data_IF_149678329206
#
_entry.id   IF_149678329206
#
_cell.length_a   1.000
_cell.length_b   1.000
_cell.length_c   1.000
_cell.angle_alpha   90.00
_cell.angle_beta   90.00
_cell.angle_gamma   90.00
#
_symmetry.space_group_name_H-M   'P 1'
#
loop_
_entity.id
_entity.type
_entity.pdbx_description
1 polymer ?
#
# COMPACT_ATOMS: atom_id res chain seq x y z
N UNK A 1 -20.20 -10.79 5.21
CA UNK A 1 -19.79 -9.63 5.72
C UNK A 1 -19.76 -9.64 6.90
N UNK A 2 -18.53 -9.73 7.94
CA UNK A 2 -17.82 -9.82 8.94
C UNK A 2 -17.92 -8.13 9.79
N UNK A 3 -19.02 -8.27 11.43
CA UNK A 3 -18.98 -6.63 11.76
C UNK A 3 -17.68 -6.23 12.15
N UNK A 4 -17.18 -5.40 12.21
CA UNK A 4 -15.80 -4.47 12.37
C UNK A 4 -15.80 -4.44 13.74
N UNK A 5 -14.79 -5.04 14.58
CA UNK A 5 -14.73 -4.44 15.89
C UNK A 5 -14.74 -3.27 15.85
N UNK A 6 -15.53 -2.77 17.51
CA UNK A 6 -15.96 -1.33 17.51
C UNK A 6 -14.53 -1.05 18.49
N UNK A 7 -13.76 -1.57 18.68
CA UNK A 7 -12.63 -1.34 19.18
C UNK A 7 -11.31 -0.38 18.04
N UNK A 8 -11.49 -0.94 16.94
CA UNK A 8 -10.66 -0.24 15.52
C UNK A 8 -11.76 0.66 14.83
N UNK A 9 -12.52 1.04 15.15
CA UNK A 9 -13.34 2.14 14.85
C UNK A 9 -13.44 3.25 15.04
N UNK A 10 -13.54 3.38 16.66
CA UNK A 10 -13.51 4.20 17.23
C UNK A 10 -14.68 5.15 17.12
N UNK A 11 -14.18 6.85 16.90
CA UNK A 11 -15.11 7.69 16.14
C UNK A 11 -15.68 7.30 15.19
N UNK A 12 -15.80 6.42 14.13
CA UNK A 12 -16.23 5.88 12.78
C UNK A 12 -17.36 4.90 13.32
N UNK A 13 -17.62 4.30 15.00
CA UNK A 13 -18.41 3.28 15.19
C UNK A 13 -19.88 3.52 14.30
N UNK A 14 -19.92 4.95 14.95
CA UNK A 14 -21.32 5.88 14.07
C UNK A 14 -21.88 5.68 12.53
N UNK A 15 -20.36 5.12 11.69
CA UNK A 15 -20.76 4.88 10.37
C UNK A 15 -21.54 3.63 9.75
N UNK A 16 -22.15 2.88 9.44
CA UNK A 16 -22.56 1.22 8.89
C UNK A 16 -20.89 0.86 8.12
N UNK A 17 -20.53 0.03 8.59
CA UNK A 17 -19.72 -0.96 7.64
C UNK A 17 -19.59 -2.53 8.01
N UNK A 18 -18.83 -3.22 6.70
CA UNK A 18 -18.39 -4.14 6.66
C UNK A 18 -17.13 -4.66 6.87
N UNK A 19 -16.40 -5.62 7.66
CA UNK A 19 -15.12 -6.26 6.75
C UNK A 19 -15.44 -7.41 5.07
N UNK A 20 -14.79 -7.28 4.33
CA UNK A 20 -14.98 -7.13 3.23
C UNK A 20 -14.52 -9.20 3.06
N UNK A 21 -13.20 -9.28 4.24
CA UNK A 21 -12.53 -10.43 4.37
C UNK A 21 -12.29 -10.78 6.28
N UNK A 22 -11.98 -11.66 6.85
CA UNK A 22 -11.88 -11.82 8.09
C UNK A 22 -10.44 -10.55 8.52
N UNK A 23 -9.88 -10.99 7.37
CA UNK A 23 -7.93 -10.46 7.76
C UNK A 23 -7.70 -8.79 6.86
N UNK A 24 -8.80 -8.58 5.59
CA UNK A 24 -8.44 -7.47 4.99
C UNK A 24 -9.49 -6.78 4.53
N UNK A 25 -9.33 -5.51 4.27
CA UNK A 25 -10.63 -4.84 3.90
C UNK A 25 -11.87 -4.65 4.54
N UNK A 26 -12.09 -3.01 5.05
CA UNK A 26 -13.47 -3.03 5.64
C UNK A 26 -14.02 -1.74 3.95
N UNK A 27 -15.40 -2.03 4.43
CA UNK A 27 -16.79 -1.43 3.52
C UNK A 27 -17.07 -0.02 4.11
N UNK A 28 -17.25 0.96 3.87
CA UNK A 28 -18.17 1.96 4.11
C UNK A 28 -19.12 2.33 2.79
N UNK A 29 -20.39 1.47 2.99
CA UNK A 29 -21.02 1.37 1.65
C UNK A 29 -21.75 2.48 1.08
N UNK A 30 -22.66 3.22 1.96
CA UNK A 30 -23.46 3.83 2.74
C UNK A 30 -23.41 5.48 2.21
N UNK A 31 -23.84 5.73 1.29
CA UNK A 31 -24.00 7.07 0.55
C UNK A 31 -24.26 8.46 1.48
N UNK A 32 -24.26 8.07 2.79
CA UNK A 32 -24.67 9.16 3.70
C UNK A 32 -22.73 9.41 4.58
N UNK A 33 -22.43 8.18 4.31
CA UNK A 33 -20.65 8.78 4.74
C UNK A 33 -19.80 8.72 3.94
N UNK A 34 -19.84 10.12 3.78
CA UNK A 34 -18.78 11.05 2.84
C UNK A 34 -17.34 11.43 3.70
N UNK A 35 -16.42 10.94 2.75
CA UNK A 35 -15.08 11.86 3.66
C UNK A 35 -14.80 13.20 3.78
N UNK A 36 -15.78 14.03 2.72
CA UNK A 36 -15.82 15.50 3.14
C UNK A 36 -16.23 16.35 3.76
N UNK A 37 -16.97 15.13 4.86
CA UNK A 37 -18.05 15.26 5.86
C UNK A 37 -17.25 15.07 6.93
N UNK A 38 -16.07 14.32 7.07
CA UNK A 38 -15.34 13.61 8.34
C UNK A 38 -14.29 14.82 8.21
N UNK A 39 -13.71 15.56 6.90
CA UNK A 39 -12.75 16.25 6.84
C UNK A 39 -13.22 17.61 7.27
N UNK A 40 -14.88 18.16 7.19
CA UNK A 40 -15.63 19.45 7.64
C UNK A 40 -15.91 19.42 9.37
N UNK A 41 -15.80 18.02 9.52
CA UNK A 41 -16.45 17.88 11.26
C UNK A 41 -15.83 18.58 12.23
N UNK A 42 -16.46 19.12 13.24
CA UNK A 42 -16.14 19.80 14.25
C UNK A 42 -14.80 18.88 15.20
N UNK A 43 -15.20 16.96 14.93
CA UNK A 43 -13.69 16.67 15.68
C UNK A 43 -13.45 15.94 14.47
N UNK A 44 -13.01 16.07 13.16
CA UNK A 44 -12.15 16.13 12.28
C UNK A 44 -10.89 15.41 12.42
N UNK A 45 -10.44 15.97 13.08
CA UNK A 45 -8.90 15.28 13.64
C UNK A 45 -9.02 13.86 14.22
N UNK A 46 -9.67 13.42 15.07
CA UNK A 46 -10.26 12.14 15.95
C UNK A 46 -10.80 11.44 14.73
N UNK A 47 -11.40 11.74 13.79
CA UNK A 47 -12.20 10.93 12.73
C UNK A 47 -10.93 9.99 11.98
N UNK A 48 -10.34 11.06 11.62
CA UNK A 48 -9.44 10.58 10.54
C UNK A 48 -8.24 9.92 11.22
N UNK A 49 -7.92 10.38 12.36
CA UNK A 49 -6.69 9.38 13.11
C UNK A 49 -7.14 7.95 13.25
N UNK A 50 -8.71 8.14 13.60
CA UNK A 50 -9.41 7.09 13.70
C UNK A 50 -8.94 5.69 12.52
N UNK A 51 -9.86 6.85 11.19
CA UNK A 51 -9.51 6.41 9.85
C UNK A 51 -8.24 5.68 9.16
N UNK A 52 -7.37 6.11 9.97
CA UNK A 52 -6.02 5.89 9.82
C UNK A 52 -5.46 4.69 10.42
N UNK A 53 -5.75 4.54 11.63
CA UNK A 53 -5.91 3.44 12.66
C UNK A 53 -6.78 2.37 11.94
N UNK A 54 -7.90 2.52 11.50
CA UNK A 54 -8.40 1.18 10.61
C UNK A 54 -7.99 0.99 9.58
N UNK A 55 -7.41 2.09 9.00
CA UNK A 55 -6.90 1.80 7.34
C UNK A 55 -5.03 0.90 7.71
N UNK A 56 -5.03 1.23 8.67
CA UNK A 56 -3.39 0.58 9.31
C UNK A 56 -3.50 -0.77 9.64
N UNK A 57 -4.47 -1.27 10.57
CA UNK A 57 -5.29 -2.62 11.10
C UNK A 57 -6.01 -3.58 10.13
N UNK A 58 -6.93 -3.15 9.23
CA UNK A 58 -7.42 -3.70 8.01
C UNK A 58 -6.54 -3.55 7.05
N UNK A 59 -5.58 -3.06 6.19
CA UNK A 59 -4.99 -3.13 4.97
C UNK A 59 -5.18 -1.75 3.96
N UNK A 60 -6.97 -2.02 4.01
CA UNK A 60 -7.72 -1.27 3.27
C UNK A 60 -9.16 -0.85 3.15
N UNK A 61 -9.45 0.29 2.86
CA UNK A 61 -10.77 0.89 3.52
C UNK A 61 -11.10 1.33 2.13
N UNK A 62 -12.57 0.76 1.88
CA UNK A 62 -13.64 1.25 1.13
C UNK A 62 -14.68 2.50 1.06
N UNK A 63 -15.15 3.31 0.22
CA UNK A 63 -15.87 4.35 0.50
C UNK A 63 -16.96 3.95 -0.85
N UNK A 64 -17.96 3.96 -1.33
CA UNK A 64 -18.57 4.16 -2.15
C UNK A 64 -19.60 5.56 -1.87
N UNK A 65 -19.08 5.61 -3.68
CA UNK A 65 -20.18 7.34 -4.00
C UNK A 65 -19.77 8.44 -3.57
N UNK A 66 -18.46 8.77 -3.30
CA UNK A 66 -18.00 9.86 -2.87
C UNK A 66 -18.10 11.13 -3.56
N UNK A 67 -17.98 12.32 -2.76
CA UNK A 67 -18.01 13.50 -3.32
C UNK A 67 -16.82 14.64 -3.14
N UNK A 68 -15.71 13.63 -2.98
CA UNK A 68 -14.51 14.42 -2.70
C UNK A 68 -13.87 15.39 -4.16
N UNK A 69 -13.41 16.71 -3.70
CA UNK A 69 -12.59 17.06 -5.01
C UNK A 69 -11.27 16.78 -4.70
N UNK A 70 -10.37 16.70 -5.56
CA UNK A 70 -9.10 16.81 -5.76
C UNK A 70 -8.14 17.22 -4.57
N UNK A 71 -8.85 18.41 -4.31
CA UNK A 71 -7.69 19.10 -3.27
C UNK A 71 -8.36 18.59 -2.04
N UNK A 72 -9.28 18.13 -1.85
CA UNK A 72 -10.27 17.34 -0.21
C UNK A 72 -8.96 16.20 -0.62
N UNK A 73 -9.27 15.46 -1.86
CA UNK A 73 -8.27 13.95 -1.42
C UNK A 73 -7.11 13.96 -1.00
N UNK A 74 -6.62 15.70 -1.62
CA UNK A 74 -4.99 16.12 -0.97
C UNK A 74 -5.31 16.34 0.23
N UNK A 75 -6.17 17.52 0.51
CA UNK A 75 -6.02 16.82 2.58
C UNK A 75 -5.97 15.83 3.04
N UNK A 76 -6.43 15.23 3.09
CA UNK A 76 -7.27 14.15 3.43
C UNK A 76 -5.81 13.18 3.65
N UNK A 77 -5.10 12.57 2.49
CA UNK A 77 -3.68 11.71 1.98
C UNK A 77 -2.95 12.51 2.91
N UNK A 78 -2.83 13.76 2.97
CA UNK A 78 -1.99 14.68 3.72
C UNK A 78 -2.27 14.35 5.38
N UNK A 79 -3.33 14.80 5.90
CA UNK A 79 -3.88 14.78 7.71
C UNK A 79 -3.74 13.44 7.71
N UNK A 80 -4.41 12.05 7.14
CA UNK A 80 -3.80 10.72 7.12
C UNK A 80 -2.49 10.50 7.33
N UNK A 81 -1.47 11.29 6.95
CA UNK A 81 0.25 10.30 7.28
C UNK A 81 0.32 11.68 8.46
N UNK A 82 -0.28 12.99 9.00
CA UNK A 82 -0.02 13.43 9.87
C UNK A 82 -0.18 12.98 11.03
N UNK A 83 -1.78 12.62 10.75
CA UNK A 83 -2.05 11.92 11.99
C UNK A 83 -1.94 10.70 12.79
N UNK A 84 -0.74 10.07 12.01
CA UNK A 84 -0.19 8.75 11.67
C UNK A 84 0.70 8.56 12.18
N UNK A 85 1.40 10.27 12.47
CA UNK A 85 2.77 10.15 12.71
C UNK A 85 3.61 10.35 11.77
N UNK A 86 3.67 10.48 10.17
CA UNK A 86 4.71 10.46 9.36
C UNK A 86 5.78 12.03 9.63
N UNK A 87 6.86 11.56 9.43
CA UNK A 87 7.58 12.71 9.71
C UNK A 87 7.41 13.85 9.19
N UNK A 88 7.22 15.07 9.99
CA UNK A 88 7.25 16.30 9.09
C UNK A 88 7.55 16.78 8.12
N UNK A 89 8.82 16.67 7.88
CA UNK A 89 9.87 16.44 6.42
C UNK A 89 8.88 15.81 5.18
N UNK A 90 8.02 15.04 5.80
CA UNK A 90 7.50 13.92 4.79
C UNK A 90 6.29 14.61 3.66
N UNK A 91 6.19 14.79 2.77
CA UNK A 91 4.89 15.95 1.82
C UNK A 91 4.28 14.60 1.32
N UNK A 92 3.51 15.26 0.08
CA UNK A 92 2.41 14.27 -0.57
C UNK A 92 3.96 13.78 -2.02
N UNK A 93 3.83 12.79 -2.20
CA UNK A 93 4.94 12.17 -3.46
C UNK A 93 4.49 13.02 -4.58
N UNK A 94 5.78 12.88 -5.53
CA UNK A 94 5.51 13.08 -6.76
C UNK A 94 6.38 12.28 -7.18
N UNK A 95 5.81 11.92 -8.59
CA UNK A 95 6.19 10.47 -9.02
C UNK A 95 7.85 11.04 -10.20
N UNK A 96 8.45 9.92 -10.32
CA UNK A 96 9.78 9.72 -10.30
C UNK A 96 9.96 10.56 -11.95
N UNK A 97 8.78 10.06 -12.93
CA UNK A 97 8.18 10.87 -14.17
C UNK A 97 6.62 11.32 -13.98
N UNK A 98 6.46 12.24 -14.06
CA UNK A 98 5.45 12.56 -13.93
C UNK A 98 5.10 13.92 -15.09
N UNK A 99 3.70 13.51 -15.91
CA UNK A 99 3.88 14.33 -16.82
C UNK A 99 3.17 15.77 -16.19
N UNK A 100 3.37 16.61 -17.12
CA UNK A 100 2.88 18.03 -16.66
C UNK A 100 1.32 18.32 -17.19
N UNK A 101 0.07 17.52 -16.89
CA UNK A 101 -0.89 17.84 -16.84
C UNK A 101 -1.38 19.49 -16.56
N UNK A 102 -1.64 20.15 -17.16
CA UNK A 102 -2.22 21.37 -16.80
C UNK A 102 -3.49 21.59 -15.59
N UNK A 103 -4.16 20.25 -15.70
CA UNK A 103 -5.18 20.37 -14.21
C UNK A 103 -5.11 19.97 -13.33
N UNK A 104 -3.94 19.38 -13.18
CA UNK A 104 -3.55 17.98 -11.86
C UNK A 104 -2.58 18.69 -11.71
N UNK A 105 -1.89 18.85 -10.20
CA UNK A 105 -0.60 18.72 -9.68
C UNK A 105 0.84 17.70 -9.79
N UNK A 106 1.63 18.01 -9.30
CA UNK A 106 2.32 16.94 -9.70
C UNK A 106 2.30 15.57 -8.86
N UNK A 107 2.05 15.74 -7.92
CA UNK A 107 1.87 14.83 -6.60
C UNK A 107 0.27 14.18 -6.56
N UNK A 108 -0.32 14.15 -7.83
CA UNK A 108 -1.19 13.63 -8.57
C UNK A 108 -0.84 12.78 -9.49
N UNK A 109 -0.84 11.06 -9.14
CA UNK A 109 -0.85 10.20 -10.84
C UNK A 109 -2.08 10.13 -11.15
N UNK A 110 -2.32 10.15 -12.47
CA UNK A 110 -3.37 9.74 -13.15
C UNK A 110 -3.02 7.93 -13.96
N UNK A 111 -4.26 7.00 -13.16
CA UNK A 111 -4.12 5.64 -13.63
C UNK A 111 -4.85 5.47 -14.65
N UNK A 112 -4.40 5.13 -15.77
CA UNK A 112 -5.18 4.97 -17.00
C UNK A 112 -5.14 3.64 -17.48
N UNK A 113 -6.04 3.00 -18.08
CA UNK A 113 -5.94 1.39 -19.11
C UNK A 113 -5.28 1.70 -20.24
N UNK A 114 -5.19 2.80 -20.69
CA UNK A 114 -4.54 3.70 -22.27
C UNK A 114 -2.65 3.68 -22.13
N UNK A 115 -2.60 3.38 -20.79
CA UNK A 115 -1.42 3.50 -20.31
C UNK A 115 -0.85 5.35 -20.01
N UNK A 116 -0.40 5.80 -19.41
CA UNK A 116 0.27 7.22 -19.57
C UNK A 116 1.69 7.04 -19.76
N UNK A 117 2.26 8.04 -20.73
CA UNK A 117 3.27 7.58 -21.34
C UNK A 117 4.29 6.56 -20.73
N UNK A 118 3.89 5.33 -21.68
CA UNK A 118 4.67 4.17 -22.17
C UNK A 118 5.65 3.63 -21.24
N UNK A 119 5.25 3.54 -20.19
CA UNK A 119 6.11 2.39 -18.65
C UNK A 119 5.06 1.61 -19.57
N UNK A 120 4.01 1.53 -19.73
CA UNK A 120 2.60 0.69 -19.55
C UNK A 120 2.70 0.49 -20.98
N UNK A 121 3.31 -0.45 -21.91
CA UNK A 121 3.30 -0.67 -23.03
C UNK A 121 1.70 -1.86 -23.10
N UNK A 122 0.98 -1.93 -24.38
CA UNK A 122 -0.25 -3.18 -24.45
C UNK A 122 0.58 -4.31 -24.23
N UNK A 123 1.64 -4.29 -24.39
CA UNK A 123 2.48 -5.66 -24.19
C UNK A 123 3.28 -6.24 -22.68
N UNK A 124 3.29 -5.24 -21.79
CA UNK A 124 3.84 -5.16 -20.98
C UNK A 124 2.68 -6.04 -19.70
N UNK A 125 1.81 -5.84 -19.51
CA UNK A 125 0.58 -6.34 -19.13
C UNK A 125 -0.33 -7.73 -19.68
N UNK A 126 0.39 -8.15 -20.78
CA UNK A 126 -0.37 -9.44 -21.78
C UNK A 126 0.47 -11.28 -20.69
N UNK A 127 1.11 -10.65 -19.55
CA UNK A 127 1.82 -11.60 -19.29
C UNK A 127 1.68 -11.76 -17.91
N UNK A 128 1.62 -12.35 -17.29
CA UNK A 128 1.50 -12.69 -15.79
C UNK A 128 0.90 -12.33 -14.59
N UNK A 129 -0.16 -12.50 -14.31
CA UNK A 129 -1.02 -12.43 -12.86
C UNK A 129 -0.14 -12.32 -11.91
N UNK A 130 1.16 -13.09 -11.77
CA UNK A 130 1.90 -12.41 -10.34
C UNK A 130 3.14 -11.82 -11.03
N UNK A 131 2.91 -10.80 -12.09
CA UNK A 131 3.75 -9.78 -11.75
C UNK A 131 3.25 -8.34 -11.74
N UNK A 132 1.90 -8.77 -11.37
CA UNK A 132 0.86 -7.33 -11.03
C UNK A 132 0.86 -6.59 -9.45
N UNK A 133 1.39 -8.14 -8.82
CA UNK A 133 1.33 -7.75 -7.13
C UNK A 133 2.52 -6.73 -6.91
N UNK A 134 2.41 -5.43 -6.23
CA UNK A 134 3.36 -4.88 -5.52
C UNK A 134 2.90 -3.92 -4.95
N UNK A 135 3.46 -2.93 -4.39
CA UNK A 135 3.36 -1.93 -3.41
C UNK A 135 3.60 -1.13 -4.06
N UNK A 136 3.35 0.22 -3.73
CA UNK A 136 3.90 1.46 -5.07
C UNK A 136 5.33 2.04 -3.84
N UNK A 137 6.05 2.15 -4.73
CA UNK A 137 6.84 3.14 -4.50
C UNK A 137 7.87 2.52 -3.55
N UNK A 138 8.39 1.02 -3.78
CA UNK A 138 8.94 0.57 -2.87
C UNK A 138 10.43 0.77 -3.39
N UNK A 139 10.75 1.02 -4.56
CA UNK A 139 12.00 2.11 -4.73
C UNK A 139 12.20 3.16 -4.12
N UNK A 140 11.44 3.66 -3.64
CA UNK A 140 11.69 4.82 -2.52
C UNK A 140 11.56 4.24 -1.25
N UNK A 141 12.00 4.86 -0.34
CA UNK A 141 12.35 4.43 0.93
C UNK A 141 10.96 3.33 1.64
N UNK A 142 9.80 3.65 1.18
CA UNK A 142 8.89 2.70 2.43
C UNK A 142 7.46 1.84 1.33
N UNK A 143 7.55 0.53 1.91
CA UNK A 143 6.59 -0.42 1.30
C UNK A 143 5.97 -1.80 2.69
N UNK A 144 5.47 -2.84 2.52
CA UNK A 144 4.94 -3.58 2.79
C UNK A 144 4.54 -5.57 3.18
N UNK A 145 3.74 -5.79 4.28
CA UNK A 145 2.38 -6.94 4.51
C UNK A 145 1.67 -7.70 5.52
N UNK A 146 1.25 -7.08 6.52
CA UNK A 146 1.29 -8.43 7.81
C UNK A 146 0.64 -9.79 7.34
N UNK A 147 -0.11 -10.11 6.82
CA UNK A 147 -1.19 -11.27 7.00
C UNK A 147 -0.03 -11.93 6.08
N UNK A 148 0.73 -11.88 5.56
CA UNK A 148 1.57 -12.98 4.52
C UNK A 148 2.45 -13.02 5.70
N UNK A 149 3.31 -12.33 6.42
CA UNK A 149 4.57 -12.41 7.83
C UNK A 149 3.79 -13.95 8.45
N UNK A 150 2.12 -13.48 9.31
CA UNK A 150 1.38 -14.47 10.28
C UNK A 150 1.42 -16.04 9.57
N UNK A 151 1.63 -15.97 8.29
CA UNK A 151 1.70 -17.22 7.64
C UNK A 151 2.81 -17.69 7.26
N UNK A 152 3.61 -17.45 7.24
CA UNK A 152 4.76 -18.30 7.51
C UNK A 152 4.93 -19.01 8.94
N UNK A 153 5.90 -19.87 8.72
CA UNK A 153 6.41 -20.60 10.11
C UNK A 153 6.70 -20.48 10.54
N UNK A 154 6.93 -19.90 12.14
CA UNK A 154 8.14 -19.53 13.00
C UNK A 154 9.60 -19.81 12.89
N UNK A 155 10.11 -20.62 12.38
CA UNK A 155 11.54 -20.71 12.11
C UNK A 155 11.73 -19.62 10.82
N UNK A 156 10.96 -19.84 9.92
CA UNK A 156 10.94 -18.88 8.23
C UNK A 156 10.93 -17.57 8.64
N UNK A 157 10.08 -17.41 9.85
CA UNK A 157 9.62 -15.68 10.15
C UNK A 157 10.80 -15.63 11.13
N UNK A 158 11.52 -16.01 11.87
CA UNK A 158 12.59 -15.44 12.30
C UNK A 158 13.62 -15.77 11.62
N UNK A 159 13.86 -16.37 10.40
CA UNK A 159 14.83 -16.57 9.97
C UNK A 159 14.92 -15.19 8.84
N UNK A 160 14.31 -14.51 8.57
CA UNK A 160 13.99 -13.86 8.11
C UNK A 160 14.13 -12.56 8.29
N UNK A 161 13.95 -12.20 9.66
CA UNK A 161 13.81 -11.35 10.98
C UNK A 161 15.60 -10.53 10.47
N UNK A 162 16.10 -9.54 10.51
CA UNK A 162 16.86 -8.74 10.39
C UNK A 162 17.77 -8.94 8.91
N UNK A 163 17.18 -9.66 8.17
CA UNK A 163 17.37 -9.37 6.35
C UNK A 163 16.87 -8.21 6.18
N UNK A 164 18.10 -7.94 5.14
CA UNK A 164 17.55 -6.85 4.13
C UNK A 164 17.42 -6.78 2.51
N UNK A 165 16.59 -6.48 2.15
CA UNK A 165 16.84 -6.32 0.43
C UNK A 165 17.13 -5.00 -0.25
N UNK A 166 17.43 -4.89 -1.59
CA UNK A 166 17.62 -3.82 -2.30
C UNK A 166 16.22 -3.89 -3.56
N UNK A 167 15.86 -3.05 -3.40
CA UNK A 167 14.95 -2.23 -3.80
C UNK A 167 15.59 -1.34 -5.33
N UNK A 168 15.13 -1.23 -6.73
CA UNK A 168 15.35 -0.10 -7.46
C UNK A 168 14.46 -0.47 -8.71
N UNK A 169 14.16 0.71 -9.09
CA UNK A 169 13.18 1.14 -10.17
C UNK A 169 13.89 1.75 -11.64
N UNK A 170 14.45 0.90 -11.79
CA UNK A 170 15.35 0.37 -13.44
C UNK A 170 14.91 0.69 -14.45
N UNK A 171 12.93 -0.04 -14.50
CA UNK A 171 12.92 0.14 -15.45
C UNK A 171 12.11 1.63 -15.68
N UNK A 172 11.97 2.23 -15.06
CA UNK A 172 11.68 4.04 -14.78
C UNK A 172 12.54 4.71 -15.34
N UNK A 173 13.99 4.62 -14.43
CA UNK A 173 15.20 5.27 -14.91
C UNK A 173 15.39 5.13 -16.67
N UNK A 174 15.26 3.37 -17.16
CA UNK A 174 15.72 3.39 -18.71
C UNK A 174 14.27 3.79 -19.53
N UNK A 175 13.04 4.18 -19.30
CA UNK A 175 11.71 4.59 -20.11
C UNK A 175 11.85 6.49 -19.74
N UNK A 176 12.52 6.74 -19.12
CA UNK A 176 13.01 8.05 -18.89
C UNK A 176 14.13 8.26 -19.82
N UNK A 177 14.91 7.44 -19.49
CA UNK A 177 16.39 7.90 -20.90
C UNK A 177 15.67 7.79 -22.32
N UNK A 178 15.05 6.60 -22.66
CA UNK A 178 14.66 6.41 -23.74
C UNK A 178 13.78 7.34 -24.37
N UNK A 179 12.68 7.75 -23.63
CA UNK A 179 11.91 9.22 -24.23
C UNK A 179 12.44 10.04 -23.52
N UNK A 180 13.61 10.72 -23.55
CA UNK A 180 14.08 11.81 -23.17
C UNK A 180 13.44 12.91 -21.99
N UNK A 181 12.69 12.08 -21.69
CA UNK A 181 12.21 12.96 -19.68
C UNK A 181 13.26 13.21 -19.19
N UNK A 182 12.93 14.20 -18.82
CA UNK A 182 13.67 14.88 -17.25
C UNK A 182 12.78 13.85 -16.01
N UNK A 183 13.84 13.09 -15.34
CA UNK A 183 13.14 12.71 -14.18
C UNK A 183 12.98 14.26 -12.90
N UNK A 184 11.84 13.66 -12.08
CA UNK A 184 11.89 14.23 -10.72
C UNK A 184 13.05 13.94 -9.72
N UNK A 185 13.68 15.46 -9.58
CA UNK A 185 14.33 15.49 -8.29
C UNK A 185 14.09 15.37 -7.11
N UNK A 186 13.51 16.27 -6.74
CA UNK A 186 12.34 16.20 -5.26
C UNK A 186 10.99 15.74 -5.38
N UNK A 187 11.11 14.16 -4.99
CA UNK A 187 9.88 13.31 -4.89
C UNK A 187 9.31 13.39 -3.56
N UNK A 188 9.25 14.64 -3.21
CA UNK A 188 8.43 14.93 -1.72
C UNK A 188 8.65 14.59 -0.36
N UNK A 189 9.92 14.15 0.01
CA UNK A 189 11.17 13.97 0.85
C UNK A 189 11.84 14.43 0.56
N UNK A 190 12.96 14.67 1.94
CA UNK A 190 14.53 15.38 1.86
C UNK A 190 15.23 14.15 0.97
N UNK A 191 14.71 13.13 1.64
CA UNK A 191 15.29 11.58 1.83
C UNK A 191 15.07 11.05 -0.01
N UNK A 192 14.23 11.46 -0.40
CA UNK A 192 13.94 11.07 -1.69
C UNK A 192 14.16 12.61 -2.82
N UNK A 193 15.54 12.24 -3.25
CA UNK A 193 16.42 12.96 -4.36
C UNK A 193 17.04 12.12 -5.16
N UNK A 194 17.19 13.27 -6.08
CA UNK A 194 18.34 12.22 -7.34
C UNK A 194 17.20 11.95 -7.92
N UNK A 195 18.49 10.97 -9.14
CA UNK A 195 18.02 10.61 -10.12
C UNK A 195 17.82 9.05 -9.75
N UNK A 196 18.96 8.48 -8.96
CA UNK A 196 19.06 6.61 -8.03
C UNK A 196 17.66 6.59 -7.79
N UNK A 197 17.30 6.01 -8.32
CA UNK A 197 15.90 5.20 -7.73
C UNK A 197 15.93 3.58 -7.06
N UNK A 198 17.11 3.85 -6.20
CA UNK A 198 17.69 2.43 -5.67
C UNK A 198 17.11 2.40 -3.44
N UNK A 199 16.93 1.88 -3.16
CA UNK A 199 17.19 1.58 -1.65
C UNK A 199 17.51 0.21 -1.32
N UNK A 200 17.53 -0.12 0.33
CA UNK A 200 18.04 -1.15 0.86
C UNK A 200 16.28 -1.03 2.52
N UNK A 201 16.11 -2.34 2.28
CA UNK A 201 15.42 -1.99 3.28
C UNK A 201 14.96 -3.64 3.93
N UNK A 202 14.77 -3.81 5.23
CA UNK A 202 14.40 -4.74 6.27
C UNK A 202 13.59 -5.80 5.52
N UNK A 203 13.54 -6.96 4.95
CA UNK A 203 12.77 -7.40 4.63
C UNK A 203 11.18 -8.30 5.78
N UNK A 204 11.51 -7.87 6.82
CA UNK A 204 10.54 -7.80 8.07
C UNK A 204 10.60 -6.26 8.11
N UNK A 205 9.45 -5.60 7.82
CA UNK A 205 9.38 -4.12 8.56
C UNK A 205 8.46 -4.15 10.07
N UNK A 206 8.71 -3.14 10.34
CA UNK A 206 7.39 -2.72 11.31
C UNK A 206 6.38 -1.63 11.03
N UNK A 207 5.17 -2.11 11.02
CA UNK A 207 4.44 -0.83 11.14
C UNK A 207 4.27 0.29 12.27
N UNK A 208 4.51 1.41 12.17
CA UNK A 208 4.82 2.31 13.40
C UNK A 208 3.43 2.52 13.84
N UNK A 209 2.41 2.51 13.47
CA UNK A 209 0.93 2.67 13.75
C UNK A 209 0.44 1.43 14.62
N UNK A 210 0.34 0.74 14.18
CA UNK A 210 0.19 -1.12 14.86
C UNK A 210 0.71 -1.70 15.51
N UNK A 211 2.10 -1.79 15.23
CA UNK A 211 3.85 -2.23 15.92
C UNK A 211 3.53 -3.73 15.62
N UNK A 212 3.38 -4.50 14.29
CA UNK A 212 3.18 -5.04 13.86
C UNK A 212 4.13 -5.57 12.50
N UNK A 213 4.71 -6.59 12.53
CA UNK A 213 5.42 -7.41 11.49
C UNK A 213 4.86 -7.52 10.43
N UNK A 214 5.72 -6.93 9.30
CA UNK A 214 5.41 -7.19 7.74
C UNK A 214 6.50 -7.66 7.29
N UNK A 215 5.70 -8.56 6.07
CA UNK A 215 6.95 -8.65 4.91
C UNK A 215 6.90 -7.77 3.64
N UNK A 216 8.02 -6.97 3.37
CA UNK A 216 8.70 -6.12 2.60
C UNK A 216 9.32 -5.98 1.55
N UNK A 217 8.94 -6.96 1.11
CA UNK A 217 9.22 -7.83 -0.60
C UNK A 217 8.22 -7.51 -1.62
N UNK A 218 8.27 -7.35 -2.97
CA UNK A 218 7.79 -7.40 -4.23
C UNK A 218 8.44 -7.49 -5.44
N UNK A 219 7.45 -8.57 -6.24
CA UNK A 219 8.31 -8.97 -7.18
C UNK A 219 8.97 -7.67 -8.68
N UNK A 220 8.24 -6.97 -8.21
CA UNK A 220 8.14 -5.43 -9.56
C UNK A 220 9.83 -5.04 -9.30
N UNK A 221 10.38 -4.32 -8.07
CA UNK A 221 11.35 -4.06 -7.33
C UNK A 221 12.45 -4.57 -6.39
N UNK A 222 12.17 -5.53 -5.91
CA UNK A 222 12.83 -5.82 -4.96
C UNK A 222 13.93 -7.31 -5.97
N UNK A 223 15.13 -6.94 -5.60
CA UNK A 223 15.92 -7.59 -6.03
C UNK A 223 16.72 -8.85 -5.52
N UNK A 224 17.63 -8.40 -4.66
CA UNK A 224 18.51 -9.31 -4.14
C UNK A 224 18.05 -8.87 -2.65
N UNK A 225 18.24 -10.12 -1.90
CA UNK A 225 18.23 -10.30 -0.29
C UNK A 225 19.85 -9.80 0.05
N UNK A 226 20.32 -8.72 0.77
CA UNK A 226 21.98 -8.54 0.91
C UNK A 226 22.96 -9.62 1.35
N UNK A 227 22.56 -10.60 2.26
CA UNK A 227 22.77 -11.50 3.42
C UNK A 227 22.82 -12.83 2.67
N UNK A 228 22.38 -12.92 1.55
CA UNK A 228 22.00 -14.06 1.00
C UNK A 228 23.01 -14.39 -0.19
N UNK A 229 23.29 -15.26 -0.41
CA UNK A 229 24.05 -16.22 -1.64
C UNK A 229 22.95 -15.53 -2.81
N UNK A 230 23.35 -15.27 -4.13
CA UNK A 230 22.20 -15.04 -5.00
C UNK A 230 21.58 -15.61 -5.29
N UNK A 231 21.84 -17.54 -4.91
CA UNK A 231 20.95 -18.59 -5.37
C UNK A 231 19.77 -19.03 -4.26
N UNK A 232 20.06 -18.39 -2.70
CA UNK A 232 19.47 -18.17 -1.55
C UNK A 232 18.56 -17.28 -1.63
N UNK A 233 18.93 -16.10 -1.91
CA UNK A 233 17.83 -14.69 -2.09
C UNK A 233 16.85 -15.03 -3.31
N UNK A 234 17.44 -15.62 -4.20
CA UNK A 234 16.61 -15.47 -5.62
C UNK A 234 15.57 -17.05 -5.19
N UNK A 235 15.67 -18.18 -4.47
CA UNK A 235 14.47 -18.92 -3.85
C UNK A 235 13.99 -18.02 -2.65
N UNK A 236 14.33 -17.49 -2.22
CA UNK A 236 13.79 -17.13 -1.15
C UNK A 236 12.40 -15.92 -1.14
N UNK A 237 13.29 -14.95 -2.50
CA UNK A 237 12.28 -14.16 -2.93
C UNK A 237 10.86 -14.83 -4.06
N UNK A 238 11.06 -15.62 -4.59
CA UNK A 238 10.31 -16.15 -5.33
C UNK A 238 9.23 -17.19 -4.08
N UNK A 239 9.99 -17.92 -3.25
CA UNK A 239 8.91 -18.47 -2.12
C UNK A 239 8.03 -17.72 -1.51
N UNK A 240 8.20 -16.24 -1.16
CA UNK A 240 7.58 -15.38 -0.63
C UNK A 240 6.86 -14.80 -1.32
N UNK A 241 6.74 -14.14 -2.89
CA UNK A 241 6.07 -13.90 -3.70
C UNK A 241 4.89 -14.90 -4.31
N UNK A 242 4.97 -16.39 -3.93
CA UNK A 242 4.30 -17.31 -4.22
C UNK A 242 3.52 -17.22 -2.91
N UNK A 243 3.98 -17.40 -1.63
CA UNK A 243 3.22 -17.34 -0.74
C UNK A 243 2.17 -16.24 -0.66
N UNK A 244 2.40 -14.92 -1.33
CA UNK A 244 1.56 -13.77 -1.13
C UNK A 244 0.59 -13.74 -2.38
N UNK A 245 1.37 -14.19 -3.47
CA UNK A 245 0.04 -14.13 -4.99
C UNK A 245 -0.74 -15.22 -4.67
N UNK A 246 -0.34 -16.53 -4.65
CA UNK A 246 -1.01 -17.41 -4.28
C UNK A 246 -1.92 -18.02 -3.42
N UNK A 247 -1.94 -17.19 -2.24
CA UNK A 247 -2.95 -17.12 -0.63
C UNK A 247 -3.93 -16.51 -1.16
N UNK A 248 -5.41 -16.82 -1.38
CA UNK A 248 -6.36 -15.97 -1.78
C UNK A 248 -6.90 -15.60 -0.33
N UNK A 249 -6.30 -16.63 1.00
CA UNK A 249 -7.28 -15.92 1.75
C UNK A 249 -6.85 -14.41 2.23
N UNK A 250 -5.71 -13.94 1.75
CA UNK A 250 -4.77 -12.81 2.03
C UNK A 250 -5.74 -11.30 1.01
N UNK A 251 -6.60 -11.73 0.38
CA UNK A 251 -6.93 -11.40 -0.72
C UNK A 251 -8.17 -10.44 -0.44
N UNK A 252 -8.53 -9.11 -1.22
CA UNK A 252 -9.86 -8.68 -1.34
C UNK A 252 -9.66 -8.10 -2.58
N UNK A 253 -10.70 -8.29 -2.98
CA UNK A 253 -10.76 -7.79 -4.69
C UNK A 253 -11.80 -7.30 -4.46
N UNK A 254 -11.70 -5.76 -5.11
CA UNK A 254 -13.09 -4.74 -5.15
C UNK A 254 -13.20 -4.55 -6.77
N UNK A 255 -14.77 -4.25 -6.55
CA UNK A 255 -15.51 -4.09 -8.06
C UNK A 255 -16.06 -2.06 -8.39
N UNK A 256 -15.11 -1.68 -8.77
CA UNK A 256 -14.74 -0.06 -8.67
C UNK A 256 -16.31 0.46 -9.22
N UNK A 257 -17.19 1.18 -8.79
CA UNK A 257 -18.12 2.45 -9.17
C UNK A 257 -17.65 3.84 -9.68
N UNK A 258 -18.13 4.35 -10.56
CA UNK A 258 -17.62 5.43 -9.84
C UNK A 258 -18.09 6.50 -8.79
N UNK A 259 -16.51 7.34 -8.46
CA UNK A 259 -16.50 7.98 -7.34
C UNK A 259 -15.86 7.11 -6.19
N UNK A 260 -16.06 5.57 -6.35
CA UNK A 260 -15.47 5.04 -5.34
C UNK A 260 -13.84 5.38 -4.56
N UNK A 261 -13.76 5.28 -3.55
CA UNK A 261 -12.56 5.71 -3.08
C UNK A 261 -12.16 4.01 -2.11
N UNK A 262 -10.60 3.93 -2.52
CA UNK A 262 -9.71 2.59 -1.79
C UNK A 262 -9.10 3.72 -0.73
N UNK A 263 -8.44 3.27 -0.20
CA UNK A 263 -7.45 4.25 0.82
C UNK A 263 -6.55 3.22 1.92
N UNK A 264 -5.26 2.66 0.99
CA UNK A 264 -5.06 1.36 1.95
C UNK A 264 -3.48 1.90 1.94
N UNK A 265 -2.92 0.59 3.57
CA UNK A 265 -1.82 1.53 3.83
C UNK A 265 -0.86 0.68 3.18
N UNK A 266 0.16 1.50 2.48
CA UNK A 266 1.13 1.16 1.78
C UNK A 266 2.21 0.29 2.41
N UNK A 267 2.29 0.47 3.77
CA UNK A 267 3.23 0.04 4.44
C UNK A 267 2.54 -1.52 5.05
N UNK A 268 1.50 -1.89 5.21
CA UNK A 268 1.13 -3.52 5.20
C UNK A 268 0.16 -3.92 4.32
N UNK A 269 -0.06 -3.38 2.67
CA UNK A 269 -0.70 -4.10 1.82
C UNK A 269 0.08 -4.52 0.39
N UNK A 270 0.00 -5.32 -0.56
CA UNK A 270 0.14 -5.38 -1.65
C UNK A 270 -0.82 -5.41 -2.54
N UNK A 271 -0.93 -4.66 -3.61
CA UNK A 271 -2.10 -4.65 -4.37
C UNK A 271 -1.81 -4.71 -6.12
N UNK A 272 -2.78 -5.00 -6.79
CA UNK A 272 -2.30 -5.60 -8.29
C UNK A 272 -3.67 -5.06 -9.11
N UNK A 273 -3.72 -4.34 -10.22
CA UNK A 273 -4.57 -4.03 -11.29
C UNK A 273 -5.04 -4.95 -11.93
N UNK A 274 -6.27 -5.52 -12.30
CA UNK A 274 -6.92 -6.58 -13.24
C UNK A 274 -7.04 -5.91 -13.99
N UNK A 275 -6.74 -6.33 -15.39
CA UNK A 275 -6.64 -6.18 -16.58
C UNK A 275 -8.35 -7.49 -17.07
N UNK A 276 -9.16 -7.09 -16.75
CA UNK A 276 -10.41 -7.74 -16.69
C UNK A 276 -11.88 -6.61 -17.36
N UNK A 277 -11.52 -5.19 -17.81
CA UNK A 277 -12.21 -4.80 -18.58
C UNK A 277 -12.44 -4.51 -20.21
N UNK A 278 -11.24 -5.58 -20.94
CA UNK A 278 -11.36 -5.10 -22.71
C UNK A 278 -10.78 -4.11 -22.94
N UNK A 279 -11.19 -3.45 -23.70
CA UNK A 279 -11.21 -1.75 -24.40
C UNK A 279 -11.74 -0.27 -23.76
N UNK A 280 -12.27 -1.30 -23.06
CA UNK A 280 -12.93 0.18 -22.09
C UNK A 280 -11.86 0.73 -21.20
N UNK A 281 -12.18 2.06 -21.31
CA UNK A 281 -11.31 3.04 -20.66
C UNK A 281 -11.52 2.97 -19.08
N UNK A 282 -10.92 3.04 -18.09
CA UNK A 282 -10.55 3.20 -16.90
C UNK A 282 -9.98 4.01 -16.31
N UNK A 283 -9.88 4.90 -15.59
CA UNK A 283 -8.98 5.83 -15.09
C UNK A 283 -9.62 6.15 -13.45
N UNK A 284 -8.53 6.53 -12.95
CA UNK A 284 -8.73 6.98 -11.58
C UNK A 284 -7.57 8.14 -11.17
N UNK A 285 -7.86 9.21 -10.05
CA UNK A 285 -6.70 9.68 -9.41
C UNK A 285 -5.97 8.82 -7.96
N UNK A 286 -4.93 9.27 -8.13
CA UNK A 286 -3.75 8.58 -6.92
C UNK A 286 -3.41 9.56 -6.59
N UNK A 287 -3.23 9.81 -4.71
CA UNK A 287 -2.46 10.74 -4.30
C UNK A 287 -1.85 9.99 -3.10
N UNK A 288 -0.67 10.00 -2.69
CA UNK A 288 0.24 8.88 -2.28
C UNK A 288 1.17 10.43 -0.84
N UNK A 289 0.58 9.91 0.62
CA UNK A 289 1.60 10.55 1.75
C UNK A 289 2.55 9.87 1.68
N UNK A 290 3.75 10.48 1.76
CA UNK A 290 5.32 9.75 2.40
C UNK A 290 4.95 9.52 3.81
N UNK A 291 5.39 7.89 4.29
CA UNK A 291 5.57 7.68 4.97
C UNK A 291 7.39 8.05 5.95
N UNK A 292 7.56 7.40 6.75
CA UNK A 292 9.04 7.41 7.56
C UNK A 292 9.46 6.01 6.66
N UNK A 293 10.73 6.47 7.05
CA UNK A 293 11.81 4.97 6.45
C UNK A 293 11.46 4.20 7.77
N UNK A 294 11.67 2.76 6.65
CA UNK A 294 10.98 1.26 7.18
C UNK A 294 12.50 0.78 8.10
N UNK A 295 12.01 0.12 9.07
CA UNK A 295 12.38 -0.25 10.28
C UNK A 295 12.01 -1.42 10.81
N UNK A 296 13.37 -2.35 11.22
CA UNK A 296 12.53 -3.83 11.81
C UNK A 296 13.04 -3.38 13.27
N UNK A 297 11.56 -3.56 14.00
CA UNK A 297 12.12 -3.43 15.52
C UNK A 297 12.07 -5.14 15.95
N UNK A 298 12.86 -5.33 16.75
CA UNK A 298 12.78 -7.09 17.69
C UNK A 298 12.09 -7.45 17.91
N UNK A 299 11.11 -6.39 18.69
CA UNK A 299 10.50 -6.04 20.14
C UNK A 299 8.85 -6.39 19.33
N UNK A 300 8.74 -5.76 17.61
CA UNK A 300 7.23 -5.98 17.50
C UNK A 300 6.58 -7.16 17.25
N UNK A 301 5.62 -7.04 16.97
CA UNK A 301 4.48 -8.73 17.29
C UNK A 301 4.22 -8.64 15.47
N UNK A 302 4.31 -10.28 15.72
CA UNK A 302 2.76 -10.69 14.47
C UNK A 302 1.72 -10.17 14.57
N UNK A 303 0.51 -9.64 13.73
CA UNK A 303 -0.73 -9.52 14.04
C UNK A 303 -1.16 -10.38 14.85
N UNK A 304 -1.60 -11.40 14.70
CA UNK A 304 -1.57 -12.69 15.36
C UNK A 304 -1.06 -12.75 16.85
N UNK A 305 0.33 -12.76 16.83
CA UNK A 305 0.88 -12.71 18.37
C UNK A 305 -0.09 -11.57 19.19
N UNK A 306 -0.37 -10.51 18.44
CA UNK A 306 -1.06 -8.85 19.17
C UNK A 306 -2.24 -9.07 19.36
N UNK A 307 -3.21 -9.35 18.66
CA UNK A 307 -4.35 -9.37 18.42
C UNK A 307 -5.39 -10.99 19.22
N UNK A 308 -4.49 -12.07 19.10
CA UNK A 308 -4.76 -13.59 19.30
C UNK A 308 -5.13 -14.32 18.23
N UNK A 309 -5.08 -15.26 18.47
CA UNK A 309 -5.86 -16.40 17.17
C UNK A 309 -7.18 -16.54 16.96
N UNK A 310 -8.04 -15.64 15.84
CA UNK A 310 -9.46 -15.58 15.45
C UNK A 310 -9.64 -17.36 15.59
N UNK A 311 -8.70 -18.50 15.39
CA UNK A 311 -8.81 -20.07 14.85
C UNK A 311 -9.11 -20.44 16.14
N UNK A 312 -8.98 -20.18 17.55
CA UNK A 312 -9.63 -20.96 18.37
C UNK A 312 -10.93 -21.04 19.14
N UNK A 313 -11.58 -21.26 18.39
CA UNK A 313 -13.15 -21.43 18.20
C UNK A 313 -13.21 -22.65 17.49
N UNK A 314 -12.72 -23.31 17.27
CA UNK A 314 -13.02 -25.18 16.77
C UNK A 314 -12.09 -25.61 17.88
N UNK A 315 -13.21 -26.62 18.38
CA UNK A 315 -13.05 -27.84 19.50
C UNK A 315 -12.32 -28.84 18.53
N UNK A 316 -10.86 -28.74 19.28
CA UNK A 316 -9.64 -30.19 18.92
C UNK A 316 -10.74 -31.56 18.99
N UNK A 317 -10.81 -32.32 17.30
CA UNK A 317 -11.13 -33.64 17.47
C UNK A 317 -10.35 -34.35 17.84
#
# INVERSE_FOLDING_TARGET
MFSTPTSFLGSLNIFDSFDNTPIIGTTFSNKSTQLSQLLAAPNSDELIEDLATLISHRGVVFFSEQDLTIEQQKQLATRLGELSGKPATSKLHVHPISEETPELSADISVISSMGHAGVSSPSYFRSHTLRGWHSDITFENVPSDYAAYDRLSPPYQKFLEGLTAVHHADSFIEYAARNNIKMNDNRGSPENTGTSLTAIHPVIRTNPVTGFKSVFVNREFTKRIVELSPEESDATLQFLQLHISENHDLQVRYRWKTNDIAIWDNRSTLHTATQDYGDKLRVGHRVVSIGERPYFDPNSKSRRAALGDLRNVVPEL
#
